data_IF_556150567987
#
_entry.id   IF_556150567987
#
_cell.length_a   1.000
_cell.length_b   1.000
_cell.length_c   1.000
_cell.angle_alpha   90.00
_cell.angle_beta   90.00
_cell.angle_gamma   90.00
#
_symmetry.space_group_name_H-M   'P 1'
#
loop_
_entity.id
_entity.type
_entity.pdbx_description
1 polymer ?
#
# COMPACT_ATOMS: atom_id res chain seq x y z
N UNK A 1 5.97 -19.44 -4.06
CA UNK A 1 6.87 -19.64 -4.98
C UNK A 1 8.02 -18.85 -5.46
N UNK A 2 9.27 -19.32 -6.24
CA UNK A 2 9.66 -18.21 -6.59
C UNK A 2 10.03 -16.72 -7.52
N UNK A 3 10.56 -15.86 -6.54
CA UNK A 3 10.78 -14.59 -7.43
C UNK A 3 11.19 -14.84 -8.53
N UNK A 4 10.75 -13.84 -9.70
CA UNK A 4 11.68 -13.56 -11.09
C UNK A 4 13.07 -13.15 -10.82
N UNK A 5 13.11 -12.27 -9.89
CA UNK A 5 14.85 -11.53 -9.92
C UNK A 5 14.84 -11.82 -8.48
N UNK A 6 16.30 -11.99 -7.98
CA UNK A 6 17.03 -11.46 -6.98
C UNK A 6 17.10 -10.32 -6.02
N UNK A 7 16.88 -9.98 -5.35
CA UNK A 7 17.13 -8.91 -4.60
C UNK A 7 17.63 -7.58 -5.16
N UNK A 8 19.13 -8.49 -5.16
CA UNK A 8 20.59 -8.16 -6.16
C UNK A 8 20.54 -7.54 -7.36
N UNK A 9 19.38 -8.54 -8.00
CA UNK A 9 18.98 -8.20 -9.48
C UNK A 9 18.05 -7.13 -9.72
N UNK A 10 17.35 -6.73 -8.76
CA UNK A 10 16.53 -5.79 -8.46
C UNK A 10 16.91 -4.82 -8.34
N UNK A 11 17.97 -4.38 -7.23
CA UNK A 11 18.82 -3.27 -7.07
C UNK A 11 19.38 -2.86 -8.21
N UNK A 12 20.00 -3.53 -9.16
CA UNK A 12 21.19 -3.76 -9.89
C UNK A 12 20.31 -2.45 -11.38
N UNK A 13 18.90 -2.98 -11.53
CA UNK A 13 17.85 -2.70 -12.71
C UNK A 13 17.26 -1.26 -12.19
N UNK A 14 17.28 -1.22 -10.43
CA UNK A 14 16.57 0.17 -10.33
C UNK A 14 17.55 1.21 -9.85
N UNK A 15 18.70 0.69 -9.58
CA UNK A 15 19.87 1.38 -9.64
C UNK A 15 20.38 2.14 -11.19
N UNK A 16 20.30 1.17 -12.11
CA UNK A 16 20.52 1.64 -13.62
C UNK A 16 19.45 2.29 -14.27
N UNK A 17 18.11 2.13 -13.44
CA UNK A 17 16.88 2.84 -14.38
C UNK A 17 16.80 3.97 -13.66
N UNK A 18 17.49 4.75 -12.71
CA UNK A 18 17.38 5.66 -11.81
C UNK A 18 18.83 6.48 -11.86
N UNK A 19 19.88 6.07 -12.89
CA UNK A 19 21.02 6.15 -12.99
C UNK A 19 21.61 8.05 -12.62
N UNK A 20 20.83 8.39 -13.24
CA UNK A 20 20.88 10.14 -12.58
C UNK A 20 20.39 10.88 -11.24
N UNK A 21 20.02 9.23 -10.38
CA UNK A 21 19.42 9.76 -9.08
C UNK A 21 20.29 8.93 -8.18
N UNK A 22 20.17 9.07 -7.07
CA UNK A 22 20.72 8.35 -6.08
C UNK A 22 19.83 7.47 -5.31
N UNK A 23 19.98 6.11 -5.19
CA UNK A 23 18.99 5.06 -4.53
C UNK A 23 19.12 5.03 -3.35
N UNK A 24 18.07 5.66 -1.97
CA UNK A 24 18.60 5.72 -1.02
C UNK A 24 18.11 4.45 -0.60
N UNK A 25 16.65 3.36 -0.89
CA UNK A 25 16.23 2.67 -0.28
C UNK A 25 15.66 1.85 -1.20
N UNK A 26 15.30 0.46 -1.63
CA UNK A 26 14.25 0.03 -1.69
C UNK A 26 13.42 -1.13 -1.51
N UNK A 27 12.68 -1.35 -0.68
CA UNK A 27 11.32 -2.17 -0.52
C UNK A 27 10.91 -3.11 -0.95
N UNK A 28 10.05 -4.36 -0.84
CA UNK A 28 9.10 -4.50 -1.59
C UNK A 28 7.63 -4.38 -1.08
N UNK A 29 6.82 -3.74 -1.81
CA UNK A 29 5.37 -3.10 -1.56
C UNK A 29 4.25 -3.71 -1.76
N UNK A 30 3.12 -3.30 -1.63
CA UNK A 30 2.23 -4.57 -2.78
C UNK A 30 1.46 -5.66 -1.93
N UNK A 31 1.64 -6.64 -2.70
CA UNK A 31 1.06 -7.71 -2.15
C UNK A 31 2.35 -8.83 -1.25
N UNK A 32 3.32 -8.90 -1.53
CA UNK A 32 4.46 -9.04 -0.65
C UNK A 32 4.26 -8.30 1.06
N UNK A 33 4.20 -7.12 1.14
CA UNK A 33 4.15 -6.35 2.46
C UNK A 33 2.90 -6.68 3.13
N UNK A 34 1.49 -6.93 2.33
CA UNK A 34 0.74 -7.10 2.60
C UNK A 34 0.16 -7.93 3.32
N UNK A 35 1.15 -9.46 2.63
CA UNK A 35 1.16 -11.36 3.14
C UNK A 35 -0.55 -11.50 2.28
N UNK A 36 -0.41 -10.64 0.65
CA UNK A 36 -1.63 -10.91 -0.03
C UNK A 36 -0.97 -11.51 -1.38
N UNK A 37 0.02 -12.18 -1.38
CA UNK A 37 0.58 -12.53 -2.49
C UNK A 37 0.08 -13.72 -3.08
N UNK A 38 -0.63 -14.12 -4.58
CA UNK A 38 -0.99 -15.13 -5.09
C UNK A 38 0.22 -15.34 -6.22
N UNK A 39 -0.21 -16.34 -7.10
CA UNK A 39 0.70 -17.16 -8.47
C UNK A 39 0.95 -16.22 -9.17
N UNK A 40 -0.24 -15.59 -9.80
CA UNK A 40 -0.14 -14.36 -10.90
C UNK A 40 0.13 -12.90 -10.10
N UNK A 41 0.50 -12.76 -8.98
CA UNK A 41 0.67 -11.37 -8.36
C UNK A 41 2.08 -10.75 -9.13
N UNK A 42 2.24 -9.76 -8.97
CA UNK A 42 2.76 -8.79 -9.77
C UNK A 42 4.13 -8.59 -8.52
N UNK A 43 5.19 -8.55 -9.07
CA UNK A 43 6.21 -7.86 -7.85
C UNK A 43 6.78 -6.46 -7.29
N UNK A 44 5.75 -6.03 -6.76
CA UNK A 44 5.77 -4.26 -6.41
C UNK A 44 7.38 -3.94 -5.58
N UNK A 45 7.90 -2.94 -6.11
CA UNK A 45 8.81 -2.40 -5.07
C UNK A 45 8.41 -0.80 -4.95
N UNK A 46 8.87 -0.18 -4.16
CA UNK A 46 9.06 1.41 -3.38
C UNK A 46 10.12 1.26 -3.15
N UNK A 47 10.63 2.01 -4.64
CA UNK A 47 11.92 3.37 -4.16
C UNK A 47 12.38 4.35 -4.03
N UNK A 48 12.98 5.17 -3.46
CA UNK A 48 13.29 6.22 -2.31
C UNK A 48 14.43 6.78 -2.90
N UNK A 49 14.13 8.03 -3.49
CA UNK A 49 15.49 8.42 -4.88
C UNK A 49 15.68 10.30 -3.93
N UNK A 50 17.00 10.14 -3.95
CA UNK A 50 17.48 11.35 -3.29
C UNK A 50 17.31 12.25 -4.99
N UNK A 51 17.73 13.53 -4.41
CA UNK A 51 17.99 14.69 -5.95
C UNK A 51 16.60 14.58 -6.46
N UNK A 52 15.88 13.89 -6.60
CA UNK A 52 14.96 13.76 -7.15
C UNK A 52 12.84 14.38 -6.68
N UNK A 53 12.39 15.24 -7.50
CA UNK A 53 11.48 15.74 -7.17
C UNK A 53 10.12 15.17 -8.07
N UNK A 54 9.04 14.28 -7.51
CA UNK A 54 8.01 13.98 -8.14
C UNK A 54 7.81 12.32 -7.59
N UNK A 55 7.23 11.87 -8.55
CA UNK A 55 7.20 10.06 -8.29
C UNK A 55 6.71 10.03 -9.17
N UNK A 56 7.42 8.60 -9.88
CA UNK A 56 7.14 7.79 -11.02
C UNK A 56 6.21 6.66 -10.79
N UNK A 57 5.83 5.76 -11.60
CA UNK A 57 5.34 4.79 -11.82
C UNK A 57 5.80 3.95 -12.97
N UNK A 58 6.47 3.10 -13.08
CA UNK A 58 6.81 2.27 -14.54
C UNK A 58 6.97 0.37 -13.95
N UNK A 59 6.70 -0.23 -15.15
CA UNK A 59 6.73 -1.48 -14.79
C UNK A 59 7.66 -2.01 -15.98
N UNK A 60 8.60 -3.50 -15.33
CA UNK A 60 9.53 -3.36 -16.14
C UNK A 60 9.22 -5.27 -15.90
N UNK A 61 9.06 -5.96 -16.82
CA UNK A 61 8.99 -7.70 -16.92
C UNK A 61 8.13 -8.03 -15.72
N UNK A 62 7.42 -7.78 -15.05
CA UNK A 62 6.33 -8.08 -14.36
C UNK A 62 6.72 -7.67 -12.69
N UNK A 63 7.34 -6.42 -12.80
CA UNK A 63 7.98 -5.70 -11.64
C UNK A 63 7.45 -4.17 -11.70
N UNK A 64 6.54 -4.64 -10.71
CA UNK A 64 5.97 -2.64 -10.95
C UNK A 64 6.56 -1.84 -9.59
N UNK A 65 7.44 -0.83 -10.11
CA UNK A 65 8.42 0.25 -9.44
C UNK A 65 7.43 1.45 -9.24
N UNK A 66 7.54 1.49 -8.35
CA UNK A 66 6.92 2.57 -7.44
C UNK A 66 8.19 4.11 -6.90
N UNK A 67 8.41 4.25 -7.65
CA UNK A 67 9.63 5.58 -7.19
C UNK A 67 9.32 6.70 -6.64
N UNK A 68 9.45 7.83 -5.61
CA UNK A 68 9.37 8.57 -4.88
C UNK A 68 10.85 9.34 -4.65
N UNK A 69 10.81 10.62 -4.87
CA UNK A 69 11.82 11.65 -4.50
C UNK A 69 11.55 11.49 -2.69
N UNK A 70 12.31 11.60 -1.99
CA UNK A 70 12.51 11.50 -0.88
C UNK A 70 11.46 12.80 -0.20
N UNK A 71 11.46 14.17 -0.52
CA UNK A 71 10.47 15.15 0.10
C UNK A 71 9.03 14.33 -0.37
N UNK A 72 8.79 13.81 -1.57
CA UNK A 72 7.87 13.43 -2.02
C UNK A 72 7.16 11.86 -0.77
N UNK A 73 7.81 11.05 -1.20
CA UNK A 73 8.06 9.96 0.42
C UNK A 73 7.33 10.51 1.92
N UNK A 74 7.89 11.55 2.04
CA UNK A 74 7.54 12.11 3.41
C UNK A 74 6.34 13.10 3.52
N UNK A 75 5.61 13.64 1.99
CA UNK A 75 4.76 14.11 2.26
C UNK A 75 3.11 13.03 1.77
N UNK A 76 3.67 11.77 1.41
CA UNK A 76 2.61 10.38 1.81
C UNK A 76 2.83 10.03 2.80
N UNK A 77 3.98 10.36 3.44
CA UNK A 77 3.46 9.99 5.53
C UNK A 77 2.76 10.56 5.92
N UNK A 78 2.92 12.06 5.58
CA UNK A 78 2.33 12.98 6.52
C UNK A 78 0.51 13.07 5.79
N UNK A 79 0.35 12.16 4.43
CA UNK A 79 -0.93 12.79 4.42
C UNK A 79 -1.15 13.84 3.64
N UNK A 80 -0.15 14.28 2.78
CA UNK A 80 -0.08 15.86 1.61
C UNK A 80 -1.05 15.43 0.75
N UNK A 81 -2.42 16.18 0.47
CA UNK A 81 -2.99 16.19 -0.33
C UNK A 81 -2.91 16.59 -1.71
N UNK A 82 -1.52 17.26 -1.89
CA UNK A 82 -0.98 17.36 -3.24
C UNK A 82 -0.69 16.08 -3.87
N UNK A 83 -0.33 15.28 -3.12
CA UNK A 83 -0.14 13.88 -3.95
C UNK A 83 -1.39 13.17 -4.59
N UNK A 84 -1.26 12.62 -5.69
CA UNK A 84 -2.70 11.93 -6.26
C UNK A 84 -2.64 10.67 -4.79
N UNK A 85 -4.40 10.63 -4.47
CA UNK A 85 -4.98 10.24 -3.79
C UNK A 85 -4.27 8.30 -3.69
N UNK A 86 -4.45 7.81 -5.07
CA UNK A 86 -3.67 6.42 -5.32
C UNK A 86 -2.48 6.43 -4.79
N UNK A 87 -1.68 7.69 -4.31
CA UNK A 87 -0.15 7.13 -3.62
C UNK A 87 -0.33 7.02 -2.33
N UNK A 88 -1.35 7.78 -1.30
CA UNK A 88 -1.77 8.28 -0.17
C UNK A 88 -2.26 6.65 0.06
N UNK A 89 -3.04 6.20 -0.47
CA UNK A 89 -3.87 4.78 -0.03
C UNK A 89 -3.22 3.33 0.44
N UNK A 90 -2.02 3.57 0.00
CA UNK A 90 -0.95 2.82 0.13
C UNK A 90 0.13 2.88 0.95
N UNK A 91 -0.02 3.98 1.80
CA UNK A 91 1.27 4.36 2.57
C UNK A 91 1.44 3.43 3.89
N UNK A 92 0.02 3.00 4.45
CA UNK A 92 0.26 2.04 5.21
C UNK A 92 1.45 0.87 4.77
N UNK A 93 2.03 0.99 3.49
CA UNK A 93 2.76 -0.36 3.46
C UNK A 93 4.72 0.10 4.46
N UNK A 94 4.22 1.47 4.54
CA UNK A 94 5.69 2.12 5.56
C UNK A 94 5.92 0.49 6.64
N UNK A 95 4.73 0.22 7.29
CA UNK A 95 4.84 -0.73 8.55
C UNK A 95 5.41 -1.98 8.46
N UNK A 96 5.46 -2.13 7.09
CA UNK A 96 6.40 -3.96 7.12
C UNK A 96 7.75 -3.60 6.23
N UNK A 97 7.75 -1.76 6.26
CA UNK A 97 9.38 -2.16 5.38
C UNK A 97 10.62 -2.59 6.31
N UNK A 98 10.76 -2.43 6.98
CA UNK A 98 11.91 -3.48 7.62
C UNK A 98 12.07 -4.68 7.38
N UNK A 99 10.66 -5.56 7.49
CA UNK A 99 11.09 -6.53 7.22
C UNK A 99 10.83 -7.17 5.26
N UNK A 100 10.06 -6.18 4.67
CA UNK A 100 10.67 -6.26 2.68
C UNK A 100 11.82 -5.56 2.54
N UNK A 101 12.68 -5.18 3.51
CA UNK A 101 13.89 -4.38 2.57
C UNK A 101 14.88 -5.25 1.94
N UNK A 102 14.82 -4.43 0.77
CA UNK A 102 15.87 -5.47 -0.33
C UNK A 102 16.87 -4.26 -0.52
N UNK A 103 17.19 -3.18 -0.37
CA UNK A 103 18.45 -2.46 -0.48
C UNK A 103 18.33 -1.29 0.65
N UNK A 104 19.33 -1.11 1.09
CA UNK A 104 19.45 0.39 1.90
C UNK A 104 20.86 1.02 1.40
N UNK A 105 20.94 2.41 0.59
CA UNK A 105 22.27 2.40 0.63
C UNK A 105 22.87 3.15 1.96
N UNK A 106 24.08 3.00 2.61
CA UNK A 106 24.47 3.25 4.02
C UNK A 106 24.02 4.48 4.66
N UNK A 107 24.81 5.60 3.25
CA UNK A 107 24.62 7.26 3.35
C UNK A 107 23.23 7.73 3.88
N UNK A 108 21.91 6.73 3.92
CA UNK A 108 20.87 7.25 4.08
C UNK A 108 20.03 6.47 5.19
N UNK A 109 20.87 6.11 6.16
CA UNK A 109 20.44 4.86 7.08
C UNK A 109 19.87 5.61 8.26
N UNK A 110 20.05 6.99 8.54
CA UNK A 110 19.36 8.07 9.65
C UNK A 110 17.94 8.23 8.82
N UNK A 111 17.68 8.51 7.58
CA UNK A 111 16.61 9.00 7.13
C UNK A 111 15.37 7.62 6.96
N UNK A 112 16.02 6.47 6.42
CA UNK A 112 15.50 5.19 6.44
C UNK A 112 15.06 5.21 8.21
N UNK A 113 15.93 4.84 8.70
CA UNK A 113 15.25 4.94 10.29
C UNK A 113 14.36 5.93 10.96
N UNK A 114 14.33 6.94 10.72
CA UNK A 114 13.04 7.88 10.98
C UNK A 114 12.13 7.84 10.58
N UNK A 115 12.29 7.16 9.42
CA UNK A 115 10.96 6.71 8.58
C UNK A 115 10.22 5.23 9.40
N UNK A 116 10.81 4.30 9.69
CA UNK A 116 10.46 3.00 10.06
C UNK A 116 10.52 3.08 11.75
N UNK A 117 10.84 4.88 12.53
CA UNK A 117 10.26 5.05 13.61
C UNK A 117 9.03 5.57 13.66
N UNK A 118 8.48 5.70 12.61
CA UNK A 118 7.13 6.95 12.47
C UNK A 118 5.58 5.76 13.15
N UNK A 119 5.04 6.49 13.97
CA UNK A 119 3.77 5.44 14.47
C UNK A 119 2.34 6.27 13.31
N UNK A 120 2.01 5.07 12.09
CA UNK A 120 1.26 5.09 11.75
C UNK A 120 0.03 5.68 12.50
N UNK A 121 -0.50 5.29 13.52
CA UNK A 121 -1.41 5.82 14.05
C UNK A 121 -1.51 7.54 14.46
N UNK A 122 -0.86 8.01 14.05
CA UNK A 122 -0.47 9.61 14.28
C UNK A 122 -1.24 10.43 12.74
N UNK A 123 -1.05 8.89 11.58
CA UNK A 123 -1.46 9.76 10.86
C UNK A 123 -2.88 8.92 10.09
N UNK A 124 -3.24 7.81 11.47
CA UNK A 124 -4.15 7.22 10.52
C UNK A 124 -5.45 8.02 10.18
N UNK A 125 -6.28 8.67 11.24
CA UNK A 125 -7.43 9.53 10.44
C UNK A 125 -7.24 9.90 9.24
N UNK A 126 -6.09 10.66 8.83
CA UNK A 126 -5.73 11.25 7.21
C UNK A 126 -6.29 10.35 6.60
N UNK A 127 -5.35 9.09 6.57
CA UNK A 127 -4.88 8.18 6.14
C UNK A 127 -6.52 7.19 5.59
N UNK A 128 -7.34 7.57 6.41
CA UNK A 128 -8.59 6.92 6.65
C UNK A 128 -9.43 7.94 5.46
N UNK A 129 -9.23 9.55 5.76
CA UNK A 129 -9.52 10.16 5.00
C UNK A 129 -9.55 9.95 3.25
N UNK A 130 -7.96 9.59 3.43
CA UNK A 130 -7.55 8.99 1.46
C UNK A 130 -8.58 7.80 0.93
N UNK A 131 -8.52 6.91 1.45
CA UNK A 131 -9.13 5.32 1.58
C UNK A 131 -10.16 5.96 1.29
N UNK A 132 -11.14 6.67 2.34
CA UNK A 132 -12.38 7.11 1.98
C UNK A 132 -13.10 7.71 0.81
N UNK A 133 -12.26 8.40 0.53
CA UNK A 133 -12.51 9.34 -0.76
C UNK A 133 -12.63 8.54 -2.27
N UNK A 134 -10.99 7.60 -2.00
CA UNK A 134 -10.56 7.13 -3.38
C UNK A 134 -11.67 5.90 -3.21
N UNK A 135 -12.38 4.97 -2.42
CA UNK A 135 -13.26 4.62 -2.93
C UNK A 135 -14.45 4.46 -2.80
N UNK A 136 -14.87 5.49 -2.05
CA UNK A 136 -16.09 5.79 -2.33
C UNK A 136 -16.52 6.57 -3.61
N UNK A 137 -15.64 7.11 -4.44
CA UNK A 137 -15.27 7.44 -6.02
C UNK A 137 -16.30 5.88 -6.39
N UNK A 138 -15.29 4.84 -6.53
CA UNK A 138 -14.98 3.59 -6.94
C UNK A 138 -16.22 2.81 -6.86
N UNK A 139 -17.21 2.76 -5.82
CA UNK A 139 -18.40 2.04 -5.17
C UNK A 139 -19.33 2.19 -4.75
N UNK A 140 -19.48 3.39 -4.65
CA UNK A 140 -20.64 4.51 -4.27
C UNK A 140 -21.21 5.18 -5.62
N UNK A 141 -20.37 6.07 -6.43
CA UNK A 141 -20.15 6.48 -7.74
C UNK A 141 -20.27 6.10 -8.58
N UNK A 142 -18.97 5.16 -8.90
CA UNK A 142 -18.92 4.55 -10.60
C UNK A 142 -19.66 3.26 -10.44
N UNK A 143 -19.55 2.85 -8.84
CA UNK A 143 -20.40 1.35 -8.90
C UNK A 143 -19.67 0.09 -9.77
N UNK A 144 -18.39 0.22 -9.56
CA UNK A 144 -17.72 -0.40 -10.51
C UNK A 144 -17.16 -1.72 -8.89
N UNK A 145 -16.76 -2.59 -9.33
CA UNK A 145 -15.80 -3.86 -9.00
C UNK A 145 -15.07 -4.16 -9.58
N UNK A 146 -13.33 -3.57 -8.99
CA UNK A 146 -12.26 -4.17 -9.65
C UNK A 146 -10.87 -4.60 -8.91
N UNK A 147 -9.76 -5.10 -9.24
CA UNK A 147 -9.33 -5.89 -8.39
C UNK A 147 -8.87 -5.19 -7.35
N UNK A 148 -8.23 -4.13 -7.10
CA UNK A 148 -7.85 -2.89 -6.25
C UNK A 148 -9.06 -2.77 -5.26
N UNK A 149 -10.31 -3.53 -5.44
CA UNK A 149 -11.75 -3.06 -4.29
C UNK A 149 -10.75 -4.02 -3.10
N UNK A 150 -10.05 -5.11 -3.37
CA UNK A 150 -9.68 -5.82 -2.10
C UNK A 150 -9.19 -4.94 -1.03
N UNK A 151 -8.73 -4.05 -1.00
CA UNK A 151 -8.29 -2.97 -0.47
C UNK A 151 -9.15 -2.37 0.77
N UNK A 152 -10.05 -2.57 0.39
CA UNK A 152 -11.71 -2.11 1.07
C UNK A 152 -11.83 -3.32 2.42
N UNK A 153 -11.75 -4.32 1.85
CA UNK A 153 -11.66 -5.60 2.83
C UNK A 153 -10.35 -5.92 3.74
N UNK A 154 -9.02 -5.50 3.02
CA UNK A 154 -8.20 -5.24 4.13
C UNK A 154 -8.46 -4.55 4.98
N UNK A 155 -8.06 -3.33 5.04
CA UNK A 155 -8.21 -2.27 5.70
C UNK A 155 -9.48 -2.46 6.96
N UNK A 156 -10.79 -2.83 6.76
CA UNK A 156 -11.57 -3.39 7.20
C UNK A 156 -11.04 -4.19 8.34
N UNK A 157 -10.32 -5.34 7.67
CA UNK A 157 -10.05 -6.04 8.47
C UNK A 157 -8.90 -5.99 9.56
N UNK A 158 -8.12 -5.01 8.97
CA UNK A 158 -7.14 -4.48 9.98
C UNK A 158 -7.76 -3.18 10.80
N UNK A 159 -8.97 -2.26 10.71
CA UNK A 159 -9.54 -2.18 11.56
C UNK A 159 -9.45 -2.78 12.69
N UNK A 160 -10.63 -3.76 12.78
CA UNK A 160 -11.12 -5.05 13.73
C UNK A 160 -10.11 -4.79 14.56
N UNK A 161 -8.91 -5.52 14.42
CA UNK A 161 -7.51 -5.68 15.18
C UNK A 161 -7.18 -4.38 15.62
N UNK A 162 -7.32 -3.16 15.39
CA UNK A 162 -6.76 -2.31 15.65
C UNK A 162 -7.58 -1.82 16.92
N UNK A 163 -8.88 -2.21 16.31
CA UNK A 163 -9.89 -1.82 17.76
C UNK A 163 -10.08 -2.56 19.08
N UNK A 164 -9.56 -3.90 18.68
CA UNK A 164 -9.18 -4.52 19.77
C UNK A 164 -7.56 -4.34 20.58
N UNK A 165 -6.48 -3.83 19.63
CA UNK A 165 -5.73 -4.14 20.26
C UNK A 165 -4.89 -2.47 20.52
N UNK A 166 -5.51 -1.62 19.59
CA UNK A 166 -4.85 0.14 19.56
C UNK A 166 -3.72 0.36 18.81
N UNK A 167 -3.02 -1.12 18.05
CA UNK A 167 -1.80 -0.52 16.94
C UNK A 167 -3.08 -1.30 15.90
N UNK A 168 -1.97 -0.62 14.50
CA UNK A 168 -2.15 -0.50 13.13
C UNK A 168 -1.27 -1.34 12.78
N UNK A 169 -1.82 -2.18 12.56
CA UNK A 169 -0.64 -3.35 11.74
C UNK A 169 -1.62 -4.02 10.28
N UNK A 170 -0.72 -4.12 9.49
CA UNK A 170 -0.87 -4.31 8.37
C UNK A 170 -1.32 -6.13 8.18
N UNK A 171 -1.02 -7.07 9.17
CA UNK A 171 -0.93 -8.56 8.74
C UNK A 171 -2.37 -8.82 9.05
N UNK A 172 -3.24 -9.18 8.36
CA UNK A 172 -4.62 -9.97 8.77
C UNK A 172 -4.63 -11.13 9.43
N UNK A 173 -6.21 -11.44 10.00
CA UNK A 173 -6.16 -12.87 10.57
C UNK A 173 -6.54 -13.73 9.37
N UNK A 174 -7.05 -14.99 9.42
CA UNK A 174 -7.31 -15.73 8.77
C UNK A 174 -8.08 -15.78 7.22
N UNK A 175 -9.44 -15.35 8.39
CA UNK A 175 -10.57 -14.95 7.86
C UNK A 175 -10.42 -13.83 6.94
N UNK A 176 -10.23 -12.49 7.22
CA UNK A 176 -10.00 -11.70 6.34
C UNK A 176 -9.03 -11.77 5.00
N UNK A 177 -7.85 -12.34 5.47
CA UNK A 177 -7.02 -12.97 4.25
C UNK A 177 -7.18 -13.66 3.59
N UNK A 178 -8.47 -14.62 3.90
CA UNK A 178 -9.39 -15.44 3.04
C UNK A 178 -10.09 -14.59 2.35
N UNK A 179 -11.05 -13.76 2.51
CA UNK A 179 -11.88 -12.88 1.78
C UNK A 179 -10.75 -11.96 0.65
N UNK A 180 -10.16 -11.34 1.31
CA UNK A 180 -8.92 -10.71 0.46
C UNK A 180 -8.48 -11.74 -0.88
N UNK A 181 -8.14 -12.78 -0.75
CA UNK A 181 -7.67 -13.89 -1.94
C UNK A 181 -8.87 -13.79 -2.46
N UNK A 182 -9.87 -14.23 -2.42
CA UNK A 182 -11.23 -14.59 -2.61
C UNK A 182 -11.58 -13.59 -3.79
N UNK A 183 -11.60 -12.37 -3.38
CA UNK A 183 -11.83 -10.59 -3.92
C UNK A 183 -10.63 -10.97 -5.43
N UNK A 184 -9.31 -11.04 -4.67
CA UNK A 184 -8.53 -10.47 -6.23
C UNK A 184 -8.51 -12.20 -7.09
N UNK A 185 -9.29 -13.47 -6.60
CA UNK A 185 -9.20 -13.67 -7.53
C UNK A 185 -10.28 -14.23 -8.47
N UNK A 186 -11.60 -13.31 -7.97
CA UNK A 186 -12.61 -13.82 -8.50
C UNK A 186 -13.66 -12.22 -9.04
N UNK A 187 -12.81 -11.38 -8.55
CA UNK A 187 -13.42 -9.65 -8.84
C UNK A 187 -13.98 -9.61 -10.23
N UNK A 188 -13.11 -10.40 -11.48
CA UNK A 188 -13.21 -10.23 -12.66
C UNK A 188 -14.78 -11.46 -13.55
N UNK A 189 -15.18 -12.52 -12.46
CA UNK A 189 -15.80 -13.27 -12.30
C UNK A 189 -16.82 -13.40 -11.96
N UNK A 190 -17.19 -14.32 -10.67
CA UNK A 190 -18.02 -14.40 -10.25
C UNK A 190 -18.62 -13.56 -8.82
N UNK A 191 -17.45 -12.57 -8.60
CA UNK A 191 -17.84 -11.50 -7.83
C UNK A 191 -18.46 -9.96 -8.25
N UNK A 192 -18.18 -9.55 -9.68
CA UNK A 192 -18.97 -8.80 -9.86
C UNK A 192 -20.38 -8.39 -10.27
N UNK A 193 -21.45 -8.39 -8.90
CA UNK A 193 -22.41 -8.64 -8.76
C UNK A 193 -22.72 -7.61 -7.90
N UNK A 194 -24.26 -7.23 -8.42
CA UNK A 194 -24.77 -6.03 -6.77
C UNK A 194 -24.40 -6.41 -5.88
N UNK A 195 -24.80 -7.95 -5.58
CA UNK A 195 -24.10 -8.03 -3.54
C UNK A 195 -23.32 -8.22 -3.22
N UNK A 196 -22.28 -8.37 -4.32
CA UNK A 196 -20.61 -7.75 -3.31
C UNK A 196 -20.69 -6.65 -3.56
N UNK A 197 -20.62 -5.63 -4.65
CA UNK A 197 -21.14 -4.38 -4.71
C UNK A 197 -21.47 -4.16 -3.16
N UNK A 198 -22.63 -4.52 -3.01
CA UNK A 198 -23.15 -3.96 -1.26
C UNK A 198 -22.26 -4.50 -0.21
N UNK A 199 -21.62 -5.40 -0.43
CA UNK A 199 -20.56 -5.78 0.81
C UNK A 199 -19.66 -5.05 0.76
N UNK A 200 -18.88 -4.18 -0.49
CA UNK A 200 -17.88 -3.57 -0.21
C UNK A 200 -18.26 -2.12 -0.01
N UNK A 201 -20.22 -2.08 -0.23
CA UNK A 201 -20.53 -0.90 0.67
C UNK A 201 -20.45 -0.83 1.82
N UNK A 202 -20.86 -1.91 2.45
CA UNK A 202 -21.27 -1.92 3.87
C UNK A 202 -19.84 -2.19 4.73
N UNK A 203 -18.47 -2.46 3.99
CA UNK A 203 -17.21 -2.29 4.47
C UNK A 203 -16.65 -0.61 4.24
N UNK A 204 -17.21 -0.13 3.14
CA UNK A 204 -16.36 1.15 3.52
C UNK A 204 -17.39 1.80 4.40
N UNK A 205 -18.68 1.48 4.55
CA UNK A 205 -19.39 2.27 5.85
C UNK A 205 -19.16 2.38 7.39
N UNK A 206 -18.49 0.42 7.13
CA UNK A 206 -17.91 0.73 8.54
C UNK A 206 -16.35 1.09 9.03
N UNK A 207 -15.88 1.14 7.75
CA UNK A 207 -14.27 2.33 7.65
C UNK A 207 -14.38 3.41 8.19
N UNK A 208 -16.12 4.36 7.53
CA UNK A 208 -16.15 5.55 7.80
C UNK A 208 -16.35 5.61 9.31
N UNK A 209 -17.17 5.14 9.68
CA UNK A 209 -18.04 4.67 11.07
C UNK A 209 -16.43 5.27 12.12
N UNK A 210 -15.81 3.78 11.45
CA UNK A 210 -14.34 3.99 12.94
C UNK A 210 -13.77 5.43 12.57
N UNK A 211 -13.53 5.62 10.97
CA UNK A 211 -12.86 6.87 11.30
C UNK A 211 -13.46 8.42 12.00
N UNK A 212 -14.83 7.98 12.11
CA UNK A 212 -15.78 9.36 12.89
C UNK A 212 -15.26 9.22 14.32
N UNK A 213 -14.83 7.57 14.48
CA UNK A 213 -14.80 7.84 16.33
C UNK A 213 -13.25 7.98 16.59
N UNK A 214 -12.34 7.81 15.31
CA UNK A 214 -11.08 8.55 15.60
C UNK A 214 -11.39 9.85 15.84
N UNK A 215 -10.25 11.05 17.11
CA UNK A 215 -10.13 12.32 17.46
C UNK A 215 -9.08 12.53 16.77
N UNK A 216 -9.47 13.81 15.70
CA UNK A 216 -8.60 14.39 15.56
C UNK A 216 -7.40 15.07 15.91
#
# INVERSE_FOLDING_TARGET
MPRKFTNSKLTEIVVNMFAMNEVMFIYYCGSDNYKTKQKKSDTDLTVVLSNFNGIIHASIEGVDIFAYGYENFLQRQSMNDTLPLYNLIHSDDVINMADNLIYLNPSYQTEYNSITALKFEDVLPLYLDAVIEYFNQLVNIEKVIVKRSYHIIRIRGILEKYLETGKYDVNLNEVWLNKVFEHKKNWDKELNTPEHLNQLKTYLDEIITIREGLRT
#
